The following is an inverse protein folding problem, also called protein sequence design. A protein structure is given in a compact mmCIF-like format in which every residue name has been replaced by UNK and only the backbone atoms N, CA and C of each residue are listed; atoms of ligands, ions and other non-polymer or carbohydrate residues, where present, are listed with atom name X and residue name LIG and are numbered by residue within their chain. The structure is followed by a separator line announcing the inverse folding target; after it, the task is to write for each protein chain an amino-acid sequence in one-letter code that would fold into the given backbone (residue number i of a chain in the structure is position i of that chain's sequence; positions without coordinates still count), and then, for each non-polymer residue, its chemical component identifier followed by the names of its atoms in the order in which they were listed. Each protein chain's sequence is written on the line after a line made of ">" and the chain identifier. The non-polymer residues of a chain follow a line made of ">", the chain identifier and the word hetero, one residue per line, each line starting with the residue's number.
data_IF_176767944263
#
_entry.id   IF_176767944263
#
_cell.length_a   1.000
_cell.length_b   1.000
_cell.length_c   1.000
_cell.angle_alpha   90.00
_cell.angle_beta   90.00
_cell.angle_gamma   90.00
#
_symmetry.space_group_name_H-M   'P 1'
#
loop_
_entity.id
_entity.type
_entity.pdbx_description
1 polymer ?
#
# COMPACT_ATOMS: atom_id res chain seq x y z
N UNK A 1 -17.96 14.98 -9.86
CA UNK A 1 -17.89 16.13 -10.59
C UNK A 1 -19.69 16.05 -10.61
N UNK A 2 -20.44 16.99 -10.23
CA UNK A 2 -21.29 17.10 -10.35
C UNK A 2 -22.23 16.82 -11.59
N UNK A 3 -23.46 16.04 -11.53
CA UNK A 3 -24.66 15.91 -12.94
C UNK A 3 -25.54 15.37 -12.43
N UNK A 4 -26.36 15.28 -13.67
CA UNK A 4 -27.85 14.48 -13.87
C UNK A 4 -27.60 13.19 -12.90
N UNK A 5 -27.10 12.23 -12.99
CA UNK A 5 -27.10 10.98 -12.48
C UNK A 5 -26.63 11.03 -10.93
N UNK A 6 -25.73 12.35 -10.47
CA UNK A 6 -25.24 12.37 -9.18
C UNK A 6 -25.73 13.44 -8.21
N UNK A 7 -27.03 13.96 -8.71
CA UNK A 7 -27.64 14.90 -7.86
C UNK A 7 -28.60 14.85 -6.29
N UNK A 8 -28.87 13.87 -6.33
CA UNK A 8 -29.58 13.56 -5.07
C UNK A 8 -27.94 13.22 -4.05
N UNK A 9 -26.57 12.69 -4.35
CA UNK A 9 -25.60 12.94 -3.67
C UNK A 9 -25.64 14.05 -3.11
N UNK A 10 -25.50 14.53 -4.08
CA UNK A 10 -24.88 16.29 -3.56
C UNK A 10 -26.17 16.88 -2.44
N UNK A 11 -27.53 16.54 -2.56
CA UNK A 11 -28.34 16.90 -1.70
C UNK A 11 -28.09 16.42 -0.61
N UNK A 12 -27.65 14.94 0.20
CA UNK A 12 -27.20 14.27 1.19
C UNK A 12 -26.04 15.07 1.58
N UNK A 13 -25.22 15.66 0.70
CA UNK A 13 -24.08 15.84 0.91
C UNK A 13 -24.17 17.27 1.45
N UNK A 14 -25.08 18.13 1.26
CA UNK A 14 -25.50 19.07 1.76
C UNK A 14 -25.90 19.22 3.02
N UNK A 15 -26.67 17.97 3.50
CA UNK A 15 -26.59 18.00 4.66
C UNK A 15 -26.05 17.29 5.69
N UNK A 16 -24.84 17.07 5.30
CA UNK A 16 -23.76 15.59 5.88
C UNK A 16 -22.56 16.72 6.70
N UNK A 17 -21.95 16.13 7.30
CA UNK A 17 -20.65 16.89 7.69
C UNK A 17 -19.12 16.49 6.60
N UNK A 18 -19.81 16.19 5.56
CA UNK A 18 -18.59 15.52 4.66
C UNK A 18 -18.23 16.71 3.90
N UNK A 19 -16.56 17.17 3.99
CA UNK A 19 -16.56 18.16 3.21
C UNK A 19 -16.42 17.57 1.58
N UNK A 20 -16.90 18.43 0.53
CA UNK A 20 -16.88 17.92 -0.51
C UNK A 20 -15.57 18.75 -1.18
N UNK A 21 -14.97 18.06 -2.09
CA UNK A 21 -13.88 18.65 -3.03
C UNK A 21 -13.88 18.31 -4.41
N UNK A 22 -14.65 19.75 -5.24
CA UNK A 22 -14.99 19.26 -6.57
C UNK A 22 -13.59 19.08 -7.47
N UNK A 23 -13.29 18.20 -7.66
CA UNK A 23 -12.08 18.21 -9.39
C UNK A 23 -12.86 18.89 -10.56
N UNK A 24 -11.57 18.83 -11.53
CA UNK A 24 -12.24 19.82 -12.46
C UNK A 24 -11.80 18.15 -13.36
N UNK A 25 -11.48 17.07 -13.07
CA UNK A 25 -12.18 15.81 -14.12
C UNK A 25 -12.19 14.33 -13.35
N UNK A 26 -12.75 13.35 -13.51
CA UNK A 26 -12.68 12.36 -12.52
C UNK A 26 -11.92 11.59 -12.31
N UNK A 27 -10.56 11.57 -13.67
CA UNK A 27 -9.59 10.53 -13.40
C UNK A 27 -8.45 11.86 -12.15
N UNK A 28 -9.06 13.23 -11.91
CA UNK A 28 -8.28 13.88 -10.95
C UNK A 28 -9.08 13.22 -9.29
N UNK A 29 -10.30 12.95 -9.32
CA UNK A 29 -11.00 12.70 -8.19
C UNK A 29 -10.57 11.36 -7.87
N UNK A 30 -10.40 10.08 -8.80
CA UNK A 30 -9.32 9.16 -8.57
C UNK A 30 -8.41 9.64 -7.59
N UNK A 31 -7.17 9.97 -8.50
CA UNK A 31 -6.46 10.39 -8.24
C UNK A 31 -5.97 11.26 -6.48
N UNK A 32 -6.60 11.85 -6.53
CA UNK A 32 -7.23 12.76 -5.05
C UNK A 32 -7.14 11.73 -3.96
N UNK A 33 -8.46 10.87 -4.40
CA UNK A 33 -8.25 9.93 -3.11
C UNK A 33 -7.49 8.81 -2.87
N UNK A 34 -6.46 8.26 -3.81
CA UNK A 34 -5.25 7.42 -4.10
C UNK A 34 -4.22 8.60 -3.14
N UNK A 35 -4.22 9.89 -3.00
CA UNK A 35 -3.59 10.50 -3.22
C UNK A 35 -3.67 11.31 -0.70
N UNK A 36 -4.91 11.16 -0.87
CA UNK A 36 -5.68 11.18 0.32
C UNK A 36 -5.28 9.98 1.24
N UNK A 37 -5.11 8.91 0.75
CA UNK A 37 -5.17 7.99 1.27
C UNK A 37 -3.85 7.64 1.73
N UNK A 38 -2.75 8.09 1.14
CA UNK A 38 -1.30 7.35 1.45
C UNK A 38 -1.11 8.51 2.26
N UNK A 39 -1.33 9.50 2.03
CA UNK A 39 -1.06 10.52 3.04
C UNK A 39 -2.00 10.68 4.54
N UNK A 40 -2.82 10.52 4.16
CA UNK A 40 -3.92 10.46 5.30
C UNK A 40 -3.75 9.45 5.72
N UNK A 41 -3.35 8.01 5.63
CA UNK A 41 -3.66 6.67 6.36
C UNK A 41 -4.85 6.04 6.47
N UNK A 42 -5.76 6.88 5.81
CA UNK A 42 -7.55 6.99 6.14
C UNK A 42 -7.77 6.60 4.28
N UNK A 43 -8.65 5.72 4.44
CA UNK A 43 -9.60 5.32 3.12
C UNK A 43 -9.53 6.47 2.24
N UNK A 44 -9.52 6.41 1.14
CA UNK A 44 -9.88 7.52 -0.08
C UNK A 44 -11.45 7.31 -0.82
N UNK A 45 -12.11 8.15 -0.58
CA UNK A 45 -13.45 8.47 -1.38
C UNK A 45 -13.37 9.09 -3.04
N UNK A 46 -13.97 9.00 -3.73
CA UNK A 46 -13.94 9.82 -4.94
C UNK A 46 -15.74 8.87 -5.27
N UNK A 47 -16.79 9.88 -5.46
CA UNK A 47 -17.86 9.67 -5.84
C UNK A 47 -17.86 10.38 -7.45
N UNK A 48 -18.21 9.86 -8.52
CA UNK A 48 -18.25 9.95 -9.69
C UNK A 48 -19.85 9.45 -10.14
N UNK A 49 -19.85 9.92 -11.47
CA UNK A 49 -21.19 9.77 -12.49
C UNK A 49 -21.12 8.13 -13.53
N UNK A 50 -22.19 8.03 -13.65
CA UNK A 50 -22.12 6.71 -14.98
C UNK A 50 -21.33 7.03 -15.84
N UNK A 51 -20.87 5.76 -16.46
CA UNK A 51 -20.80 5.88 -17.92
C UNK A 51 -18.58 6.10 -17.99
N UNK A 52 -18.67 7.47 -18.93
CA UNK A 52 -17.51 8.29 -18.54
C UNK A 52 -16.81 8.60 -17.52
N UNK A 53 -18.06 9.17 -16.24
CA UNK A 53 -17.61 9.40 -15.43
C UNK A 53 -16.63 8.27 -14.58
N UNK A 54 -17.28 7.29 -14.73
CA UNK A 54 -16.63 5.95 -14.06
C UNK A 54 -15.09 5.23 -14.78
N UNK A 55 -15.24 5.62 -15.99
CA UNK A 55 -14.49 4.82 -17.00
C UNK A 55 -12.61 5.96 -16.51
N UNK A 56 -13.25 7.04 -16.91
CA UNK A 56 -12.23 8.45 -16.48
C UNK A 56 -11.24 8.19 -15.11
N UNK A 57 -12.22 7.37 -14.00
CA UNK A 57 -11.38 7.01 -12.93
C UNK A 57 -10.82 5.32 -12.94
N UNK A 58 -10.96 4.87 -13.62
CA UNK A 58 -10.48 3.56 -13.80
C UNK A 58 -8.76 3.31 -13.71
N UNK A 59 -8.45 4.39 -13.83
CA UNK A 59 -6.64 4.60 -13.95
C UNK A 59 -6.51 4.73 -12.91
N UNK A 60 -6.83 5.70 -11.87
CA UNK A 60 -6.78 6.11 -10.63
C UNK A 60 -6.90 4.81 -9.96
N UNK A 61 -8.29 3.52 -10.01
CA UNK A 61 -8.34 2.16 -9.48
C UNK A 61 -7.23 1.37 -9.97
N UNK A 62 -6.86 1.50 -10.93
CA UNK A 62 -5.91 0.98 -11.19
C UNK A 62 -4.24 0.59 -10.75
N UNK A 63 -3.93 1.84 -10.52
CA UNK A 63 -2.51 2.72 -9.70
C UNK A 63 -2.99 1.92 -7.98
N UNK A 64 -4.32 2.46 -7.34
CA UNK A 64 -4.38 1.60 -6.05
C UNK A 64 -4.54 0.53 -6.20
N UNK A 65 -4.77 -0.34 -7.02
CA UNK A 65 -4.76 -1.75 -6.87
C UNK A 65 -3.70 -2.18 -6.64
N UNK A 66 -2.61 -1.76 -7.82
CA UNK A 66 -0.91 -1.99 -7.99
C UNK A 66 -0.33 -1.87 -6.69
N UNK A 67 -0.68 -1.07 -6.24
CA UNK A 67 -0.03 -0.17 -4.58
C UNK A 67 -0.75 -0.29 -3.38
N UNK A 68 -1.67 -0.89 -3.24
CA UNK A 68 -2.33 -1.57 -2.65
C UNK A 68 -2.77 -0.54 -1.40
N UNK A 69 -3.58 0.40 -2.06
CA UNK A 69 -4.08 1.30 -1.32
C UNK A 69 -5.49 1.40 -1.55
N UNK A 70 -6.27 1.39 0.19
CA UNK A 70 -7.62 1.79 0.34
C UNK A 70 -8.28 3.04 -0.42
N UNK A 71 -9.07 2.53 -1.25
CA UNK A 71 -9.81 3.49 -2.34
C UNK A 71 -11.23 2.87 -2.48
N UNK A 72 -12.09 3.96 -2.02
CA UNK A 72 -13.83 3.28 -1.92
C UNK A 72 -14.45 4.52 -3.32
N UNK A 73 -14.49 3.65 -4.36
CA UNK A 73 -15.11 4.59 -5.56
C UNK A 73 -16.66 4.05 -5.33
N UNK A 74 -17.32 5.05 -5.77
CA UNK A 74 -19.02 5.20 -5.68
C UNK A 74 -19.38 5.60 -6.77
N UNK A 75 -20.11 4.94 -7.99
CA UNK A 75 -20.52 5.32 -8.63
C UNK A 75 -22.01 5.47 -8.78
N UNK A 76 -22.80 6.43 -9.83
CA UNK A 76 -23.84 6.29 -10.46
C UNK A 76 -24.19 5.01 -11.48
N UNK A 77 -25.36 4.32 -11.63
CA UNK A 77 -25.33 4.02 -13.32
C UNK A 77 -27.46 4.41 -13.51
N UNK A 78 -27.36 3.88 -14.64
CA UNK A 78 -28.64 4.20 -14.64
C UNK A 78 -29.72 3.17 -14.17
N UNK A 79 -31.29 3.69 -14.79
CA UNK A 79 -32.02 2.85 -13.79
C UNK A 79 -32.15 1.19 -14.00
N UNK A 80 -32.51 0.74 -12.84
CA UNK A 80 -32.77 -1.08 -12.51
C UNK A 80 -32.92 -1.84 -14.17
N UNK A 81 -34.05 -1.19 -14.28
CA UNK A 81 -34.86 -1.57 -15.02
C UNK A 81 -34.52 -1.20 -17.02
N UNK A 82 -33.27 -0.35 -16.90
CA UNK A 82 -33.15 0.17 -18.40
C UNK A 82 -31.74 -0.53 -18.54
N UNK A 83 -30.87 -1.47 -17.66
CA UNK A 83 -29.39 -1.65 -17.79
C UNK A 83 -28.94 -2.66 -18.79
N UNK A 84 -28.08 -2.29 -19.47
CA UNK A 84 -27.41 -2.93 -20.41
C UNK A 84 -28.17 -3.78 -21.73
N UNK A 85 -29.54 -2.63 -21.97
CA UNK A 85 -30.42 -2.82 -23.19
C UNK A 85 -30.46 -2.45 -24.37
N UNK A 86 -29.26 -1.12 -24.07
CA UNK A 86 -29.31 -0.51 -25.22
C UNK A 86 -30.11 0.45 -26.16
N UNK A 87 -30.67 0.75 -24.94
CA UNK A 87 -32.26 1.47 -25.47
C UNK A 87 -31.66 3.50 -25.65
N UNK A 88 -30.58 3.65 -25.20
CA UNK A 88 -29.58 4.74 -26.19
C UNK A 88 -29.81 5.69 -24.54
N UNK A 89 -29.70 5.04 -23.39
CA UNK A 89 -29.27 6.33 -22.39
C UNK A 89 -28.78 6.42 -22.01
N UNK A 90 -28.77 8.08 -22.18
CA UNK A 90 -27.29 8.62 -21.26
C UNK A 90 -26.53 8.13 -20.96
N UNK A 91 -25.46 7.89 -20.85
CA UNK A 91 -23.96 7.35 -20.65
C UNK A 91 -24.13 5.89 -20.34
N UNK A 92 -25.42 5.42 -21.08
CA UNK A 92 -25.27 3.51 -20.67
C UNK A 92 -24.27 3.00 -21.53
N UNK A 93 -23.41 2.19 -20.50
CA UNK A 93 -22.74 1.07 -20.91
C UNK A 93 -23.40 -0.72 -20.74
N UNK A 94 -23.29 -1.33 -21.98
CA UNK A 94 -23.47 -2.71 -22.37
C UNK A 94 -23.10 -3.72 -20.46
N UNK A 95 -22.25 -3.20 -19.92
CA UNK A 95 -21.99 -3.35 -18.18
C UNK A 95 -20.95 -3.24 -17.63
N UNK A 96 -21.18 -1.82 -17.09
CA UNK A 96 -20.99 -1.14 -16.33
C UNK A 96 -19.66 -1.64 -14.86
N UNK A 97 -20.53 -2.16 -14.52
CA UNK A 97 -19.86 -2.96 -13.00
C UNK A 97 -19.01 -4.08 -13.59
N UNK A 98 -18.89 -5.26 -14.33
CA UNK A 98 -18.30 -5.93 -15.12
C UNK A 98 -17.28 -5.27 -15.19
N UNK A 99 -17.29 -4.14 -15.85
CA UNK A 99 -15.70 -3.66 -16.34
C UNK A 99 -15.12 -2.92 -15.15
N UNK A 100 -15.84 -2.84 -13.64
CA UNK A 100 -14.95 -2.56 -12.63
C UNK A 100 -14.61 -3.21 -11.89
N UNK A 101 -15.15 -4.61 -12.19
CA UNK A 101 -14.57 -6.48 -11.39
C UNK A 101 -13.28 -6.56 -11.92
N UNK A 102 -12.92 -6.13 -13.10
CA UNK A 102 -11.20 -6.04 -13.68
C UNK A 102 -10.48 -5.63 -12.94
N UNK A 103 -10.60 -4.44 -11.88
CA UNK A 103 -9.60 -3.58 -11.56
C UNK A 103 -10.20 -3.06 -9.77
N UNK A 104 -11.08 -3.42 -9.62
CA UNK A 104 -11.44 -3.45 -8.05
C UNK A 104 -11.65 -4.61 -7.53
N UNK A 105 -10.99 -4.75 -5.89
CA UNK A 105 -10.94 -5.67 -5.38
C UNK A 105 -12.26 -6.30 -5.24
N UNK A 106 -13.46 -5.79 -5.11
CA UNK A 106 -15.19 -6.01 -5.27
C UNK A 106 -15.67 -5.18 -5.90
N UNK A 107 -16.62 -5.19 -6.90
CA UNK A 107 -17.75 -4.44 -7.17
C UNK A 107 -19.30 -4.62 -7.26
N UNK A 108 -19.95 -4.05 -6.41
CA UNK A 108 -21.17 -4.09 -5.90
C UNK A 108 -22.17 -3.04 -6.37
N UNK A 109 -23.44 -3.70 -6.96
CA UNK A 109 -24.43 -2.50 -7.43
C UNK A 109 -25.76 -2.47 -6.20
N UNK A 110 -25.94 -1.52 -5.29
CA UNK A 110 -26.92 -1.40 -4.67
C UNK A 110 -28.14 -1.85 -5.35
N UNK A 111 -29.25 -2.49 -5.02
CA UNK A 111 -30.38 -2.35 -5.82
C UNK A 111 -31.73 -1.95 -5.15
N UNK A 112 -31.27 -2.34 -3.80
CA UNK A 112 -32.22 -1.47 -2.74
C UNK A 112 -31.80 -0.45 -1.79
N UNK A 113 -32.38 0.25 -1.09
CA UNK A 113 -31.51 1.16 -0.40
C UNK A 113 -31.03 0.47 1.17
N UNK A 114 -31.55 -0.47 1.80
CA UNK A 114 -31.30 -1.77 2.73
C UNK A 114 -30.14 -1.92 2.44
N UNK A 115 -29.41 -2.45 1.90
CA UNK A 115 -28.13 -3.01 1.21
C UNK A 115 -26.94 -1.84 1.14
N UNK A 116 -26.77 -0.54 1.60
CA UNK A 116 -25.60 0.24 1.33
C UNK A 116 -25.48 0.05 2.55
N UNK A 117 -25.91 -0.24 3.87
CA UNK A 117 -24.90 -0.41 4.99
C UNK A 117 -24.13 -1.69 4.72
N UNK A 118 -24.61 -2.20 4.35
CA UNK A 118 -23.99 -3.84 4.62
C UNK A 118 -22.61 -3.47 3.53
N UNK A 119 -22.94 -2.79 2.08
CA UNK A 119 -21.97 -2.96 1.00
C UNK A 119 -20.68 -1.70 1.64
N UNK A 120 -21.12 -0.88 2.56
CA UNK A 120 -20.26 0.16 3.00
C UNK A 120 -19.18 -0.53 3.77
N UNK A 121 -20.28 -1.52 4.62
CA UNK A 121 -19.68 -2.46 6.13
C UNK A 121 -18.13 -3.02 5.48
N UNK A 122 -18.87 -3.56 4.59
CA UNK A 122 -17.87 -4.90 3.51
C UNK A 122 -16.37 -4.54 2.97
N UNK A 123 -16.92 -3.01 2.25
CA UNK A 123 -15.93 -2.18 2.01
C UNK A 123 -14.67 -1.55 3.25
N UNK A 124 -14.96 -1.14 3.80
CA UNK A 124 -14.46 -0.94 5.02
C UNK A 124 -13.40 -2.15 6.18
N UNK A 125 -14.35 -3.12 5.68
CA UNK A 125 -13.78 -4.91 6.11
C UNK A 125 -12.24 -4.61 5.66
N UNK A 126 -12.46 -5.09 3.90
CA UNK A 126 -11.50 -5.05 3.54
C UNK A 126 -10.34 -4.19 3.41
N UNK A 127 -10.48 -2.73 3.71
CA UNK A 127 -9.81 -1.72 4.30
C UNK A 127 -8.65 -2.04 5.56
N UNK A 128 -9.24 -2.74 6.49
CA UNK A 128 -8.96 -2.93 7.94
C UNK A 128 -8.26 -4.36 8.25
N UNK A 129 -8.71 -5.40 7.44
CA UNK A 129 -8.52 -6.80 7.72
C UNK A 129 -7.55 -7.37 6.49
N UNK A 130 -7.26 -6.60 5.48
CA UNK A 130 -6.68 -7.71 4.27
C UNK A 130 -5.59 -6.49 3.42
N UNK A 131 -5.21 -7.36 2.52
CA UNK A 131 -4.23 -6.68 1.32
C UNK A 131 -5.24 -5.33 0.64
N UNK A 132 -5.11 -4.11 0.62
CA UNK A 132 -6.21 -3.03 0.58
C UNK A 132 -6.02 -2.93 -0.56
N UNK A 133 -6.89 -1.75 -1.27
CA UNK A 133 -7.01 -1.78 -3.06
C UNK A 133 -8.14 -1.16 -3.40
N UNK A 134 -8.61 -0.69 -4.24
CA UNK A 134 -10.01 -0.03 -4.78
C UNK A 134 -11.00 -1.31 -4.50
N UNK A 135 -12.02 -0.75 -4.01
CA UNK A 135 -13.53 -1.11 -3.96
C UNK A 135 -14.54 -0.18 -4.54
N UNK A 136 -15.14 -1.17 -5.17
CA UNK A 136 -16.49 -0.53 -6.24
C UNK A 136 -17.44 -0.68 -5.59
N UNK A 137 -18.65 0.84 -5.52
CA UNK A 137 -20.32 0.66 -5.08
C UNK A 137 -21.14 1.42 -6.37
N UNK A 138 -21.64 0.60 -6.83
CA UNK A 138 -22.72 1.30 -8.24
C UNK A 138 -23.75 1.15 -7.31
N UNK A 139 -25.24 2.21 -7.39
CA UNK A 139 -26.21 2.65 -7.19
C UNK A 139 -26.57 3.34 -8.61
N UNK A 140 -28.09 2.36 -8.78
CA UNK A 140 -29.10 2.77 -9.85
C UNK A 140 -29.75 4.75 -9.58
N UNK A 141 -30.16 4.72 -10.68
CA UNK A 141 -30.52 6.04 -10.01
C UNK A 141 -31.94 6.07 -9.61
N UNK A 142 -32.76 5.28 -9.95
CA UNK A 142 -33.86 4.74 -9.01
C UNK A 142 -34.01 4.30 -7.75
N UNK A 143 -32.67 3.95 -7.56
CA UNK A 143 -32.02 3.51 -6.00
C UNK A 143 -31.67 4.82 -5.37
N UNK A 144 -31.08 5.30 -5.96
CA UNK A 144 -30.94 6.68 -5.36
C UNK A 144 -31.42 7.88 -4.37
N UNK A 145 -33.03 7.84 -5.34
CA UNK A 145 -33.78 8.41 -4.78
C UNK A 145 -34.78 7.37 -3.87
N UNK A 146 -34.68 6.53 -3.37
CA UNK A 146 -35.15 5.60 -2.46
C UNK A 146 -35.60 6.28 -1.11
N UNK A 147 -36.74 6.13 -0.17
CA UNK A 147 -36.37 6.79 1.15
C UNK A 147 -35.56 5.77 2.03
N UNK A 148 -34.49 6.35 2.53
CA UNK A 148 -33.51 5.86 3.59
C UNK A 148 -33.38 6.02 5.37
N UNK A 149 -34.70 6.34 6.07
CA UNK A 149 -34.62 6.86 7.02
C UNK A 149 -34.59 5.59 7.62
N UNK A 150 -33.95 6.02 8.88
CA UNK A 150 -33.80 4.87 9.89
C UNK A 150 -32.64 3.31 9.46
N UNK A 151 -32.13 3.94 7.96
CA UNK A 151 -30.90 2.94 8.10
C UNK A 151 -29.70 3.62 9.01
N UNK A 152 -29.09 2.54 9.73
CA UNK A 152 -27.79 2.59 10.77
C UNK A 152 -27.06 1.94 9.99
N UNK A 153 -25.87 2.87 10.17
CA UNK A 153 -24.44 2.30 9.56
C UNK A 153 -24.46 0.78 10.44
N UNK A 154 -23.77 0.19 9.35
CA UNK A 154 -23.09 -1.35 9.99
C UNK A 154 -21.74 -0.62 10.27
N UNK A 155 -21.19 -1.25 11.66
CA UNK A 155 -19.80 -0.90 11.88
C UNK A 155 -18.67 -2.32 11.18
N UNK A 156 -17.76 -1.76 10.06
CA UNK A 156 -17.54 -2.73 9.40
C UNK A 156 -16.01 -3.29 9.71
N UNK A 157 -15.10 -2.69 10.25
CA UNK A 157 -14.07 -2.86 10.65
C UNK A 157 -13.49 -4.28 11.45
N UNK A 158 -12.92 -5.32 10.59
CA UNK A 158 -12.75 -6.95 11.19
C UNK A 158 -11.08 -6.50 11.54
N UNK A 159 -10.77 -7.53 12.12
CA UNK A 159 -9.14 -7.30 12.82
C UNK A 159 -8.14 -8.48 11.60
N UNK A 160 -6.86 -7.41 11.52
CA UNK A 160 -6.15 -8.77 10.51
C UNK A 160 -5.80 -9.87 10.82
N UNK A 161 -5.71 -10.63 10.48
CA UNK A 161 -5.42 -12.41 10.79
C UNK A 161 -4.16 -12.43 11.37
N UNK A 162 -3.97 -12.86 12.44
CA UNK A 162 -3.54 -12.91 13.48
C UNK A 162 -2.04 -13.92 13.27
N UNK A 163 -0.34 -13.45 13.97
CA UNK A 163 0.08 -14.45 13.24
C UNK A 163 0.52 -15.65 13.45
N UNK A 164 0.21 -16.93 12.99
CA UNK A 164 0.38 -18.19 13.28
C UNK A 164 1.52 -18.71 14.55
N UNK A 165 1.20 -18.89 15.57
CA UNK A 165 2.47 -19.41 16.49
C UNK A 165 3.23 -20.39 16.78
N UNK A 166 3.28 -20.96 15.26
CA UNK A 166 3.89 -22.37 15.21
C UNK A 166 5.38 -21.74 13.98
N UNK A 167 4.73 -20.76 13.39
CA UNK A 167 5.29 -20.33 12.42
C UNK A 167 6.10 -19.59 12.77
N UNK A 168 5.84 -18.50 13.94
CA UNK A 168 6.76 -17.45 14.45
C UNK A 168 7.69 -18.16 15.14
N UNK A 169 7.38 -19.34 16.18
CA UNK A 169 8.33 -20.08 16.89
C UNK A 169 9.18 -20.45 15.70
N UNK A 170 9.03 -21.20 14.27
CA UNK A 170 10.07 -21.45 14.25
C UNK A 170 10.84 -20.36 13.23
N UNK A 171 10.53 -19.43 12.69
CA UNK A 171 11.06 -18.02 12.22
C UNK A 171 12.09 -17.44 13.79
N UNK A 172 11.51 -17.34 14.46
CA UNK A 172 12.35 -17.09 16.06
C UNK A 172 13.69 -18.13 16.58
N UNK A 173 13.44 -19.38 15.94
CA UNK A 173 14.29 -20.29 16.03
C UNK A 173 15.68 -20.30 14.96
N UNK A 174 15.11 -20.24 13.46
CA UNK A 174 15.99 -19.33 12.18
C UNK A 174 16.67 -18.15 12.76
N UNK A 175 16.17 -17.04 13.56
CA UNK A 175 16.51 -15.49 13.89
C UNK A 175 17.31 -15.75 14.81
N UNK A 176 17.27 -16.80 16.04
CA UNK A 176 18.73 -17.11 16.79
C UNK A 176 19.71 -17.68 16.19
N UNK A 177 19.49 -18.34 15.23
CA UNK A 177 20.99 -19.11 14.78
C UNK A 177 21.41 -18.30 13.53
N UNK A 178 20.84 -17.16 13.45
CA UNK A 178 21.47 -16.17 12.33
C UNK A 178 22.95 -15.07 13.02
N UNK A 179 23.55 -15.03 12.59
CA UNK A 179 24.92 -14.30 12.69
C UNK A 179 24.84 -12.62 11.75
N UNK A 180 24.09 -12.86 11.00
CA UNK A 180 23.95 -11.68 9.34
C UNK A 180 22.90 -11.65 9.55
N UNK A 181 21.68 -11.32 10.00
CA UNK A 181 20.40 -10.97 9.70
C UNK A 181 20.45 -9.32 8.63
N UNK A 182 19.21 -9.77 8.42
CA UNK A 182 19.07 -8.27 7.62
C UNK A 182 17.39 -8.23 6.84
N UNK A 183 16.86 -7.33 6.94
CA UNK A 183 15.59 -6.63 6.73
C UNK A 183 15.02 -6.12 5.77
N UNK A 184 14.39 -7.20 5.20
CA UNK A 184 13.69 -5.55 4.01
C UNK A 184 12.34 -5.10 4.26
N UNK A 185 12.21 -3.93 4.42
CA UNK A 185 11.18 -3.40 4.40
C UNK A 185 10.10 -3.25 3.12
N UNK A 186 8.88 -3.39 3.40
CA UNK A 186 7.72 -3.28 1.98
C UNK A 186 6.83 -2.04 2.24
N UNK A 187 6.20 -1.43 1.29
CA UNK A 187 5.03 -0.84 1.65
C UNK A 187 4.08 -1.59 2.53
N UNK A 188 4.00 -2.56 3.00
CA UNK A 188 2.83 -3.75 3.98
C UNK A 188 3.24 -3.30 5.70
N UNK A 189 4.56 -2.96 5.51
CA UNK A 189 5.42 -2.22 7.24
C UNK A 189 5.33 -0.80 6.83
N UNK A 190 4.76 0.10 6.29
CA UNK A 190 4.22 1.63 6.60
C UNK A 190 3.51 1.62 8.00
N UNK A 191 2.91 1.00 8.56
CA UNK A 191 2.04 1.19 9.68
C UNK A 191 2.60 0.41 10.99
N UNK A 192 4.24 -0.14 10.58
CA UNK A 192 4.73 -1.06 11.78
C UNK A 192 5.92 -0.52 12.12
N UNK A 193 6.32 1.57 11.87
CA UNK A 193 7.45 1.69 12.06
C UNK A 193 8.19 1.39 13.33
N UNK A 194 7.27 1.33 14.56
CA UNK A 194 7.93 1.50 15.65
C UNK A 194 7.99 -0.40 16.15
N UNK A 195 7.61 -1.05 15.93
CA UNK A 195 7.59 -2.59 15.58
C UNK A 195 8.99 -2.87 14.88
N UNK A 196 9.61 -2.23 13.87
CA UNK A 196 10.18 -2.60 12.91
C UNK A 196 11.68 -2.51 13.58
N UNK A 197 11.19 -0.88 13.69
CA UNK A 197 12.94 -0.22 14.83
C UNK A 197 12.55 -1.14 15.62
N UNK A 198 12.07 -1.17 17.11
CA UNK A 198 12.57 -2.43 18.01
C UNK A 198 12.73 -3.55 17.92
N UNK A 199 12.34 -4.02 16.23
CA UNK A 199 12.99 -5.96 15.61
C UNK A 199 13.90 -5.32 15.22
N UNK A 200 14.64 -4.21 14.28
CA UNK A 200 15.83 -4.27 14.01
C UNK A 200 16.88 -4.18 14.65
N UNK A 201 16.38 -3.18 16.33
CA UNK A 201 17.60 -2.87 16.88
C UNK A 201 17.54 -4.33 18.31
N UNK A 202 16.52 -4.91 18.17
CA UNK A 202 17.05 -6.33 19.03
C UNK A 202 17.63 -7.17 18.05
N UNK A 203 17.46 -7.18 17.07
CA UNK A 203 18.85 -8.25 15.53
C UNK A 203 19.81 -7.43 15.66
N UNK A 204 20.11 -6.16 16.09
CA UNK A 204 21.50 -5.35 14.97
C UNK A 204 21.16 -5.81 13.62
N UNK A 205 20.23 -5.95 13.30
CA UNK A 205 19.55 -6.01 11.24
C UNK A 205 19.80 -4.61 10.60
N UNK A 206 20.77 -4.38 9.87
CA UNK A 206 20.72 -3.76 8.83
C UNK A 206 18.90 -3.94 8.00
N UNK A 207 18.25 -2.77 7.92
CA UNK A 207 17.27 -2.47 7.30
C UNK A 207 16.67 -2.16 5.82
N UNK A 208 16.96 -2.27 4.94
CA UNK A 208 16.24 -1.99 3.55
C UNK A 208 15.19 -1.83 2.90
N UNK A 209 14.52 -0.75 2.61
CA UNK A 209 13.50 -0.23 2.19
C UNK A 209 13.27 -0.39 1.08
N UNK A 210 11.59 -1.15 0.38
CA UNK A 210 11.80 -0.50 -1.29
C UNK A 210 10.77 1.25 -0.92
N UNK A 211 10.86 1.45 -2.06
CA UNK A 211 10.55 2.62 -2.57
C UNK A 211 9.30 2.92 -1.70
N UNK A 212 8.20 1.98 -1.87
CA UNK A 212 6.94 2.37 -0.94
C UNK A 212 6.76 2.23 0.33
N UNK A 213 7.80 2.26 1.21
CA UNK A 213 8.05 1.80 2.75
C UNK A 213 9.11 2.73 2.73
N UNK A 214 9.84 3.85 2.46
CA UNK A 214 10.72 4.99 2.31
C UNK A 214 10.16 6.03 3.64
N UNK A 215 11.00 6.36 4.82
CA UNK A 215 10.66 7.19 5.64
C UNK A 215 10.43 6.21 6.81
N UNK A 216 10.52 4.70 6.56
CA UNK A 216 10.92 4.38 8.01
C UNK A 216 12.28 4.18 8.49
N UNK A 217 11.98 4.38 9.79
CA UNK A 217 13.78 4.15 10.54
C UNK A 217 14.43 5.63 10.11
N UNK A 218 13.41 6.82 10.38
CA UNK A 218 13.88 8.40 9.60
C UNK A 218 15.81 8.19 10.31
N UNK A 219 16.39 8.21 9.99
CA UNK A 219 18.02 8.82 10.85
C UNK A 219 18.45 7.36 11.08
N UNK A 220 18.08 6.18 11.05
CA UNK A 220 18.40 5.46 12.34
C UNK A 220 19.67 4.58 11.80
N UNK A 221 20.88 4.12 12.71
CA UNK A 221 22.04 3.48 12.20
C UNK A 221 21.95 2.62 11.39
N UNK A 222 20.31 1.73 11.53
CA UNK A 222 20.72 0.16 10.76
C UNK A 222 19.84 0.42 9.70
N UNK A 223 19.79 2.04 9.24
CA UNK A 223 18.76 1.70 7.99
C UNK A 223 19.82 1.88 6.55
N UNK A 224 19.16 1.44 5.27
CA UNK A 224 19.77 1.47 4.59
C UNK A 224 18.72 2.22 3.53
N UNK A 225 18.77 3.83 3.55
CA UNK A 225 17.31 4.40 2.58
C UNK A 225 17.85 4.09 1.20
N UNK A 226 18.18 2.85 0.45
CA UNK A 226 18.40 2.78 -0.62
C UNK A 226 17.75 1.78 -1.27
N UNK A 227 17.41 1.86 -2.85
CA UNK A 227 17.02 0.91 -3.79
C UNK A 227 17.30 -0.67 -3.50
N UNK A 228 16.81 -1.57 -3.31
CA UNK A 228 16.95 -3.21 -3.54
C UNK A 228 17.67 -3.69 -4.75
N UNK A 229 17.75 -2.97 -5.99
CA UNK A 229 17.98 -3.03 -7.34
C UNK A 229 19.44 -2.58 -7.06
N UNK A 230 19.46 -1.81 -6.62
CA UNK A 230 21.09 -1.29 -6.58
C UNK A 230 22.08 -2.27 -6.25
N UNK A 231 23.62 -3.00 -7.18
CA UNK A 231 24.35 -3.96 -6.98
C UNK A 231 24.76 -3.88 -5.53
N UNK A 232 25.52 -2.41 -4.46
CA UNK A 232 25.65 -2.28 -3.41
C UNK A 232 24.64 -3.29 -2.21
N UNK A 233 23.25 -2.53 -2.90
CA UNK A 233 22.22 -2.94 -1.97
C UNK A 233 21.83 -4.68 -2.06
N UNK A 234 22.05 -5.39 -3.26
CA UNK A 234 22.11 -6.85 -3.50
C UNK A 234 23.01 -7.49 -3.00
N UNK A 235 24.47 -6.91 -2.89
CA UNK A 235 25.44 -7.20 -2.49
C UNK A 235 25.37 -7.70 -0.74
N UNK A 236 25.08 -6.48 -0.13
CA UNK A 236 24.71 -6.74 1.34
C UNK A 236 23.49 -8.02 1.44
N UNK A 237 22.47 -8.03 0.75
CA UNK A 237 21.35 -9.16 0.77
C UNK A 237 22.26 -10.19 0.35
N UNK A 238 22.95 -10.46 -0.27
CA UNK A 238 23.65 -11.74 -0.50
C UNK A 238 24.56 -12.16 0.52
N UNK A 239 25.32 -11.60 1.23
CA UNK A 239 25.87 -11.38 2.34
C UNK A 239 25.47 -12.06 3.57
N UNK A 240 24.13 -11.55 3.95
CA UNK A 240 22.68 -12.15 4.77
C UNK A 240 22.96 -13.33 4.99
N UNK A 241 22.56 -14.38 6.05
CA UNK A 241 22.11 -15.59 6.06
C UNK A 241 21.07 -16.51 6.48
N UNK A 242 20.65 -14.85 6.80
CA UNK A 242 18.82 -15.37 6.62
C UNK A 242 18.21 -13.72 6.37
N UNK A 243 17.68 -13.41 5.60
CA UNK A 243 16.11 -12.41 5.29
C UNK A 243 15.09 -12.42 5.97
N UNK A 244 14.57 -11.15 6.50
CA UNK A 244 13.84 -11.14 7.33
C UNK A 244 12.53 -10.34 6.20
N UNK A 245 11.85 -10.06 5.41
CA UNK A 245 11.18 -9.50 4.69
C UNK A 245 9.53 -9.35 5.13
N UNK A 246 9.29 -8.37 5.28
CA UNK A 246 8.05 -7.62 5.87
C UNK A 246 7.67 -6.53 4.80
N UNK A 247 6.19 -7.13 4.29
CA UNK A 247 5.26 -6.40 3.68
C UNK A 247 5.75 -6.06 2.46
N UNK A 248 6.18 -6.73 1.80
CA UNK A 248 7.29 -6.97 0.35
C UNK A 248 6.81 -8.01 -0.22
N UNK A 249 6.48 -7.60 -1.46
CA UNK A 249 6.12 -8.47 -3.02
C UNK A 249 7.29 -9.08 -4.08
N UNK A 250 8.76 -8.45 -3.47
CA UNK A 250 9.67 -8.80 -4.37
C UNK A 250 9.24 -8.51 -6.21
N UNK A 251 8.95 -7.04 -5.72
CA UNK A 251 8.78 -6.57 -7.65
C UNK A 251 9.48 -6.34 -8.15
N UNK A 252 9.52 -6.44 -9.85
CA UNK A 252 10.80 -5.96 -10.50
C UNK A 252 10.64 -4.74 -10.13
N UNK A 253 10.10 -3.51 -10.21
CA UNK A 253 10.48 -2.14 -9.86
C UNK A 253 10.95 -1.55 -8.55
N UNK A 254 11.40 -2.75 -7.59
CA UNK A 254 12.06 -2.59 -6.42
C UNK A 254 12.84 -3.24 -6.80
N UNK A 255 13.07 -4.20 -6.97
CA UNK A 255 14.58 -5.00 -7.08
C UNK A 255 15.20 -5.82 -8.41
N UNK A 256 14.47 -5.20 -9.08
CA UNK A 256 15.08 -5.29 -10.78
C UNK A 256 14.86 -4.36 -11.58
N UNK A 257 14.95 -2.81 -10.74
CA UNK A 257 14.45 -1.78 -11.68
C UNK A 257 15.02 -1.73 -13.17
N UNK A 258 15.97 -2.27 -13.19
CA UNK A 258 17.19 -1.74 -14.57
C UNK A 258 16.62 -3.15 -15.46
N UNK A 259 16.10 -4.21 -14.34
CA UNK A 259 15.59 -5.53 -15.90
C UNK A 259 16.95 -5.89 -16.10
N UNK A 260 18.10 -6.27 -15.13
CA UNK A 260 19.47 -6.50 -15.46
C UNK A 260 19.62 -8.30 -15.08
N UNK A 261 18.49 -8.80 -14.50
CA UNK A 261 18.48 -10.01 -13.82
C UNK A 261 19.22 -10.12 -12.65
N UNK A 262 19.39 -9.22 -11.76
CA UNK A 262 20.69 -9.73 -11.21
C UNK A 262 19.92 -9.67 -10.17
N UNK A 263 18.63 -9.87 -9.18
CA UNK A 263 18.05 -9.98 -8.36
C UNK A 263 17.77 -11.41 -8.21
N UNK A 264 18.47 -12.33 -6.65
CA UNK A 264 18.23 -13.33 -6.35
C UNK A 264 17.63 -13.79 -5.12
N UNK A 265 16.41 -14.19 -5.37
CA UNK A 265 15.96 -14.32 -3.83
C UNK A 265 16.85 -15.10 -2.74
N UNK A 266 16.70 -14.41 -1.78
CA UNK A 266 17.62 -14.94 -0.61
C UNK A 266 16.84 -16.57 -0.30
N UNK A 267 18.06 -17.50 -0.04
CA UNK A 267 18.04 -18.95 0.14
C UNK A 267 17.04 -19.27 1.49
N UNK A 268 17.56 -18.45 2.08
CA UNK A 268 17.27 -18.63 3.95
C UNK A 268 15.87 -17.21 4.03
N UNK A 269 14.84 -17.31 3.85
CA UNK A 269 14.12 -16.15 4.07
C UNK A 269 12.98 -16.05 5.02
N UNK A 270 12.37 -15.85 5.58
CA UNK A 270 11.00 -15.33 6.46
C UNK A 270 10.44 -14.46 5.64
N UNK A 271 9.36 -14.24 5.51
CA UNK A 271 8.08 -13.21 4.99
C UNK A 271 7.03 -13.65 5.94
N UNK A 272 6.71 -12.24 6.21
CA UNK A 272 5.53 -11.12 6.42
C UNK A 272 4.74 -10.76 5.76
N UNK A 273 3.54 -11.28 5.53
CA UNK A 273 2.55 -10.77 4.65
C UNK A 273 1.15 -10.62 5.04
N UNK A 274 0.28 -9.88 4.91
CA UNK A 274 -1.12 -9.78 5.15
C UNK A 274 -1.98 -11.02 4.42
N UNK A 275 -1.10 -10.38 2.77
CA UNK A 275 -1.92 -11.15 1.58
C UNK A 275 -1.38 -12.76 1.47
N UNK A 276 -2.01 -13.45 1.82
CA UNK A 276 -2.20 -15.13 1.85
C UNK A 276 -1.58 -15.25 0.46
N UNK A 277 -2.20 -14.72 -0.60
CA UNK A 277 -1.51 -15.27 -2.07
C UNK A 277 0.16 -14.53 -2.43
N UNK A 278 0.35 -13.52 -1.85
CA UNK A 278 1.35 -12.51 -1.86
C UNK A 278 2.55 -13.78 -1.14
N UNK A 279 2.04 -14.65 0.15
CA UNK A 279 3.20 -15.52 0.43
C UNK A 279 3.40 -16.90 -0.67
N UNK A 280 1.97 -16.87 -1.30
CA UNK A 280 2.31 -18.35 -1.82
C UNK A 280 3.29 -18.49 -3.38
N UNK A 281 2.96 -16.78 -3.62
CA UNK A 281 3.51 -16.41 -5.23
C UNK A 281 5.48 -16.73 -5.23
N UNK A 282 6.17 -17.05 -3.93
CA UNK A 282 7.58 -17.20 -4.00
C UNK A 282 7.96 -18.23 -2.78
N UNK A 283 8.43 -18.94 -3.15
CA UNK A 283 9.66 -19.90 -2.08
C UNK A 283 9.41 -19.55 -0.99
N UNK A 284 9.48 -19.94 0.31
CA UNK A 284 10.03 -19.18 1.28
C UNK A 284 10.29 -20.01 2.68
N UNK A 285 11.46 -19.75 3.08
CA UNK A 285 11.48 -21.22 4.08
C UNK A 285 10.52 -20.72 5.77
N UNK A 286 9.96 -19.86 5.82
CA UNK A 286 8.83 -19.49 6.87
C UNK A 286 8.13 -18.76 6.48
N UNK A 287 6.66 -18.51 6.12
CA UNK A 287 5.36 -17.94 5.60
C UNK A 287 4.92 -17.54 7.36
N UNK A 288 5.01 -15.96 7.56
CA UNK A 288 4.10 -15.69 8.99
C UNK A 288 2.92 -14.67 8.06
N UNK A 289 1.42 -15.53 7.87
CA UNK A 289 0.08 -14.92 7.55
C UNK A 289 0.14 -14.07 8.75
N UNK A 290 -0.49 -12.18 8.54
CA UNK A 290 -0.44 -11.49 9.29
C UNK A 290 -0.38 -10.11 9.18
N UNK A 291 -0.77 -9.19 9.77
CA UNK A 291 -0.27 -8.01 9.67
C UNK A 291 1.27 -7.43 10.21
N UNK A 292 1.97 -6.72 9.53
CA UNK A 292 3.41 -6.83 9.53
C UNK A 292 3.23 -6.26 11.50
N UNK A 293 2.95 -5.46 12.16
CA UNK A 293 3.16 -4.69 13.66
C UNK A 293 3.14 -6.19 14.35
N UNK A 294 2.02 -6.79 13.82
CA UNK A 294 1.79 -7.81 15.02
C UNK A 294 2.73 -8.91 14.74
N UNK A 295 2.98 -9.09 13.62
CA UNK A 295 3.77 -10.39 13.63
C UNK A 295 5.37 -9.89 14.02
N UNK A 296 5.76 -8.84 13.54
CA UNK A 296 7.07 -8.75 13.78
C UNK A 296 7.20 -8.02 15.83
N UNK A 297 6.44 -7.89 16.49
CA UNK A 297 5.92 -7.96 17.98
C UNK A 297 5.98 -9.29 18.14
N UNK A 298 5.47 -10.17 18.02
CA UNK A 298 5.32 -11.86 18.46
C UNK A 298 6.21 -12.08 18.00
N UNK A 299 7.39 -12.08 17.23
CA UNK A 299 8.75 -12.40 17.07
C UNK A 299 9.43 -12.10 17.72
N UNK A 300 9.38 -11.01 18.05
CA UNK A 300 10.10 -10.20 19.35
C UNK A 300 10.07 -10.53 20.83
N UNK A 301 8.96 -10.96 21.43
CA UNK A 301 8.22 -11.53 22.13
C UNK A 301 9.21 -13.33 22.26
N UNK A 302 9.10 -13.82 21.28
CA UNK A 302 9.48 -15.33 21.08
C UNK A 302 11.18 -15.29 21.05
N UNK A 303 11.99 -14.12 20.96
CA UNK A 303 12.92 -14.03 20.85
C UNK A 303 13.54 -13.98 22.35
N UNK A 304 12.50 -13.43 23.12
CA UNK A 304 12.95 -13.25 24.26
C UNK A 304 14.25 -12.38 24.48
N UNK A 305 14.42 -11.99 25.95
CA UNK A 305 15.47 -11.44 26.12
C UNK A 305 16.35 -11.60 26.79
N UNK A 306 16.92 -12.66 26.71
CA UNK A 306 18.23 -13.46 26.24
C UNK A 306 18.97 -13.57 24.85
N UNK A 307 18.19 -12.74 23.68
CA UNK A 307 18.91 -12.89 22.52
C UNK A 307 19.78 -11.89 22.66
N UNK A 308 20.83 -12.26 21.53
CA UNK A 308 22.30 -11.35 21.35
C UNK A 308 21.92 -10.78 20.26
N UNK A 309 21.62 -9.28 20.17
CA UNK A 309 21.93 -8.73 19.14
C UNK A 309 23.16 -8.84 17.78
N UNK A 310 23.09 -9.02 16.61
CA UNK A 310 24.38 -9.04 15.64
C UNK A 310 25.42 -8.00 15.70
N UNK A 311 26.53 -7.98 16.75
CA UNK A 311 27.53 -6.40 16.66
C UNK A 311 27.70 -5.65 15.44
N UNK A 312 27.80 -6.47 14.08
CA UNK A 312 28.37 -5.22 13.21
C UNK A 312 27.38 -4.89 12.41
N UNK A 313 25.44 -5.14 13.04
CA UNK A 313 24.63 -4.37 11.91
C UNK A 313 24.86 -2.93 11.46
N UNK A 314 25.30 -1.96 12.56
CA UNK A 314 25.53 -0.34 12.29
C UNK A 314 26.51 -0.29 10.84
N UNK A 315 27.64 -1.10 11.40
CA UNK A 315 28.94 -1.22 10.54
C UNK A 315 28.43 -1.69 9.20
N UNK A 316 27.48 -2.60 8.67
CA UNK A 316 27.33 -3.08 7.67
C UNK A 316 25.85 -2.34 7.12
N UNK A 317 25.41 -1.81 7.65
CA UNK A 317 24.38 -0.47 7.22
C UNK A 317 24.99 0.58 6.84
N UNK A 318 26.24 1.18 7.77
CA UNK A 318 26.81 2.43 7.24
C UNK A 318 27.73 1.86 5.68
N UNK A 319 28.27 1.06 5.29
CA UNK A 319 29.14 0.24 4.21
C UNK A 319 27.89 0.11 3.27
N UNK A 320 26.81 -0.59 3.41
CA UNK A 320 25.36 -0.40 2.45
C UNK A 320 25.74 1.07 1.92
N UNK A 321 25.08 1.45 2.88
CA UNK A 321 24.81 3.17 2.55
C UNK A 321 26.12 3.74 1.52
N UNK A 322 26.80 4.13 2.24
CA UNK A 322 28.25 4.17 1.28
C UNK A 322 28.67 3.59 -0.27
N UNK A 323 28.31 2.20 -0.05
CA UNK A 323 28.49 1.71 -1.65
C UNK A 323 27.39 1.95 -2.34
N UNK A 324 26.07 2.42 -1.89
CA UNK A 324 24.77 2.44 -2.30
C UNK A 324 24.80 4.04 -3.14
N UNK A 325 25.35 4.89 -2.69
CA UNK A 325 25.08 5.98 -2.72
C UNK A 325 26.60 6.75 -3.62
N UNK A 326 27.55 5.76 -3.71
CA UNK A 326 28.82 5.79 -4.83
C UNK A 326 28.33 5.30 -6.09
N UNK A 327 27.35 4.00 -5.93
CA UNK A 327 26.98 3.50 -7.44
C UNK A 327 26.58 4.67 -7.93
N UNK A 328 25.73 5.62 -7.68
CA UNK A 328 24.63 6.49 -7.91
C UNK A 328 25.73 7.02 -9.59
N UNK A 329 25.20 7.76 -10.38
CA UNK A 329 25.57 8.47 -11.33
C UNK A 329 25.45 10.06 -10.79
N UNK A 330 26.66 11.01 -11.06
CA UNK A 330 26.78 11.97 -11.07
C UNK A 330 25.55 13.02 -11.14
N UNK A 331 24.58 12.89 -12.39
CA UNK A 331 23.41 13.38 -12.75
C UNK A 331 22.27 13.11 -11.92
N UNK A 332 22.04 11.85 -11.18
CA UNK A 332 21.39 11.53 -10.08
C UNK A 332 21.75 11.87 -8.88
N UNK A 333 22.68 11.76 -8.14
CA UNK A 333 23.20 12.74 -7.31
C UNK A 333 23.08 14.27 -7.28
N UNK A 334 22.89 14.68 -8.50
CA UNK A 334 22.47 16.80 -8.60
C UNK A 334 20.95 16.32 -8.52
N UNK A 335 20.14 15.32 -9.14
CA UNK A 335 18.73 15.48 -8.76
C UNK A 335 18.22 14.95 -7.34
N UNK A 336 18.98 14.28 -7.03
CA UNK A 336 18.97 13.30 -4.95
C UNK A 336 18.88 14.68 -4.52
N UNK A 337 19.74 15.79 -4.60
CA UNK A 337 20.29 16.96 -3.94
C UNK A 337 18.91 17.68 -3.95
N UNK A 338 18.41 18.03 -5.13
CA UNK A 338 17.36 18.63 -5.32
C UNK A 338 16.00 18.30 -4.30
N UNK A 339 15.76 16.90 -4.36
CA UNK A 339 14.71 16.62 -3.18
C UNK A 339 15.43 17.00 -1.37
N UNK A 340 16.19 16.18 -1.32
CA UNK A 340 16.71 16.97 -0.28
C UNK A 340 17.09 18.36 0.43
N UNK A 341 17.06 19.35 -0.90
CA UNK A 341 17.45 20.37 -0.66
C UNK A 341 15.95 20.93 0.07
N UNK A 342 14.61 20.65 -0.75
CA UNK A 342 13.24 20.47 -0.36
C UNK A 342 12.87 19.91 1.09
N UNK A 343 13.53 18.89 1.53
CA UNK A 343 13.28 18.14 2.92
C UNK A 343 13.92 19.23 3.62
N UNK A 344 15.45 19.22 3.29
CA UNK A 344 15.56 20.66 4.29
C UNK A 344 15.48 21.47 4.94
N UNK A 345 14.75 22.42 3.81
CA UNK A 345 14.00 23.69 4.05
C UNK A 345 12.46 23.43 4.02
N UNK A 346 12.14 22.39 4.12
CA UNK A 346 10.46 21.97 4.60
C UNK A 346 10.53 20.86 5.20
N UNK A 347 11.58 20.60 6.61
CA UNK A 347 11.29 19.74 7.42
C UNK A 347 10.00 18.91 7.81
N UNK A 348 9.63 17.48 7.21
CA UNK A 348 8.22 16.97 7.59
C UNK A 348 7.18 17.03 6.67
N UNK A 349 7.64 18.03 5.28
CA UNK A 349 6.79 17.78 3.72
C UNK A 349 6.37 16.51 3.33
N UNK A 350 5.33 16.52 3.08
CA UNK A 350 4.97 15.24 1.98
C UNK A 350 5.14 15.67 0.60
N UNK A 351 6.34 14.94 0.34
CA UNK A 351 6.60 14.70 -1.22
C UNK A 351 6.08 13.66 -1.43
N UNK A 352 5.28 14.72 -3.17
CA UNK A 352 4.32 13.82 -4.08
C UNK A 352 5.30 13.88 -5.16
N UNK A 353 5.42 12.88 -6.07
CA UNK A 353 6.51 12.64 -7.27
C UNK A 353 5.63 12.05 -8.13
N UNK A 354 5.86 12.72 -9.37
CA UNK A 354 5.30 11.66 -10.56
C UNK A 354 6.51 11.29 -11.02
N UNK A 355 6.54 10.83 -12.48
CA UNK A 355 7.76 9.95 -13.44
C UNK A 355 8.81 11.12 -13.46
N UNK A 356 9.41 11.51 -12.74
CA UNK A 356 10.60 12.60 -12.89
C UNK A 356 12.18 12.29 -12.91
N UNK A 357 12.80 12.67 -12.84
CA UNK A 357 14.14 12.33 -12.81
C UNK A 357 14.64 12.28 -11.52
N UNK A 358 14.08 13.85 -10.35
CA UNK A 358 14.63 14.03 -9.07
C UNK A 358 13.93 12.60 -8.18
N UNK A 359 12.71 11.97 -8.69
CA UNK A 359 12.17 10.96 -7.41
C UNK A 359 12.25 9.84 -8.65
N UNK A 360 12.83 9.61 -9.59
CA UNK A 360 13.89 8.39 -9.91
C UNK A 360 15.12 8.41 -9.09
N UNK A 361 15.92 9.22 -8.74
CA UNK A 361 17.17 9.22 -7.86
C UNK A 361 16.66 9.42 -6.02
N UNK A 362 15.15 9.97 -5.68
CA UNK A 362 15.74 9.88 -4.56
C UNK A 362 14.53 8.13 -4.54
N UNK A 363 14.12 7.63 -5.63
CA UNK A 363 13.74 6.36 -5.42
C UNK A 363 15.15 5.31 -5.27
N UNK A 364 16.06 5.44 -6.12
CA UNK A 364 17.03 4.93 -6.23
C UNK A 364 17.77 5.32 -3.93
N UNK A 365 17.98 6.27 -3.31
CA UNK A 365 18.46 6.49 -2.01
C UNK A 365 17.64 7.77 -1.96
N UNK A 366 16.99 7.68 -0.82
CA UNK A 366 16.90 8.90 0.27
C UNK A 366 16.01 8.53 1.22
N UNK A 367 16.46 9.29 2.55
CA UNK A 367 15.67 9.65 4.11
C UNK A 367 14.80 10.61 4.26
N UNK A 368 13.75 9.98 4.21
CA UNK A 368 12.35 11.11 4.19
C UNK A 368 12.33 10.80 5.80
N UNK A 369 11.87 12.37 5.96
CA UNK A 369 11.48 12.52 7.86
C UNK A 369 10.03 12.48 8.25
#
# INVERSE_FOLDING_TARGET
>A
IPGVHTVELYRGLARSKIRHITPRHEQGAGFMADGYARAGGRPGVAFVITGPGLTNTITAMGQARADSVPMLVISGVNATDTLGKGLGFLHELPDQRGMMEKVALSSERVTEAEELPGALARAFAVFSSSRPGPVHIEIPTNVMVKPAEGLAPVLGNAAPPAPDAAAVAEAARLIKAARRPLILAGGGAKKADAALTRFAEALGAPVVETANARGLLHRHPLLVPASPSLKAVRALMADADLVIAAGTEFGPTDYDGYGDGGFVLPPSLIRIDIGADQLARRPVTVGIHGDCAEALSALLAALGAAHVAAKDGEARAAAGREAALAELRPDYLAQLRAVETIRGALPGAIIVGDSTQPIYAANLYYDHD
#
